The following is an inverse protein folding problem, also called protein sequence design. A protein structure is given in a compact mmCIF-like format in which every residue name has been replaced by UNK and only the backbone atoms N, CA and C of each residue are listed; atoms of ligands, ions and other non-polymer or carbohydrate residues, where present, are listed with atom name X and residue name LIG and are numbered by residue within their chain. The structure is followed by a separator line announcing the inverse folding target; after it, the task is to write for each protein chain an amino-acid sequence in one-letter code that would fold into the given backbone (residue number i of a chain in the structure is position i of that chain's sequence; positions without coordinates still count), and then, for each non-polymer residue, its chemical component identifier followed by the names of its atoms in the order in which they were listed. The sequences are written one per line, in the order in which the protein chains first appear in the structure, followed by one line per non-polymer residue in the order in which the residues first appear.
data_IF_811756371249
#
_entry.id   IF_811756371249
#
_cell.length_a   1.000
_cell.length_b   1.000
_cell.length_c   1.000
_cell.angle_alpha   90.00
_cell.angle_beta   90.00
_cell.angle_gamma   90.00
#
_symmetry.space_group_name_H-M   'P 1'
#
loop_
_entity.id
_entity.type
_entity.pdbx_description
1 polymer ?
#
# COMPACT_ATOMS: atom_id res chain seq x y z
N UNK A 1 3.06 -16.81 44.52
CA UNK A 1 2.09 -16.12 44.24
C UNK A 1 3.39 -14.60 43.84
N UNK A 2 4.45 -14.90 43.76
CA UNK A 2 4.88 -13.32 43.29
C UNK A 2 4.98 -12.74 41.97
N UNK A 3 4.73 -13.78 41.24
CA UNK A 3 4.79 -13.52 39.47
C UNK A 3 3.76 -12.69 39.57
N UNK A 4 2.64 -12.87 39.66
CA UNK A 4 1.17 -12.50 39.62
C UNK A 4 1.34 -11.21 40.16
N UNK A 5 2.30 -10.66 41.33
CA UNK A 5 2.11 -9.52 42.01
C UNK A 5 3.24 -8.55 41.29
N UNK A 6 4.08 -9.22 41.16
CA UNK A 6 5.13 -8.56 40.38
C UNK A 6 4.70 -7.91 38.81
N UNK A 7 4.34 -8.70 37.82
CA UNK A 7 3.38 -8.67 36.61
C UNK A 7 2.49 -7.27 36.94
N UNK A 8 1.21 -7.05 37.61
CA UNK A 8 0.44 -6.46 38.07
C UNK A 8 1.28 -5.09 38.57
N UNK A 9 2.49 -4.99 39.46
CA UNK A 9 3.19 -3.76 39.70
C UNK A 9 3.74 -3.35 38.70
N UNK A 10 4.83 -4.02 37.56
CA UNK A 10 5.21 -3.58 36.29
C UNK A 10 4.30 -2.97 35.61
N UNK A 11 2.76 -3.76 35.28
CA UNK A 11 2.01 -3.45 34.17
C UNK A 11 1.59 -2.28 35.34
N UNK A 12 0.88 -1.61 36.32
CA UNK A 12 0.61 -0.31 36.83
C UNK A 12 1.82 0.42 36.35
N UNK A 13 2.85 0.41 36.90
CA UNK A 13 4.30 1.65 36.45
C UNK A 13 4.15 1.29 35.25
N UNK A 14 3.79 0.98 34.20
CA UNK A 14 3.66 0.89 32.81
C UNK A 14 2.58 1.76 32.21
N UNK A 15 1.63 1.46 33.24
CA UNK A 15 0.59 2.14 32.75
C UNK A 15 0.64 3.86 33.03
N UNK A 16 1.54 4.08 33.85
CA UNK A 16 1.84 5.35 34.20
C UNK A 16 2.72 6.53 33.56
N UNK A 17 3.40 5.35 32.32
CA UNK A 17 4.13 6.20 31.77
C UNK A 17 3.19 7.05 30.69
N UNK A 18 3.61 8.69 30.39
CA UNK A 18 3.15 10.02 29.85
C UNK A 18 2.85 8.91 28.53
N UNK A 19 3.25 8.23 27.78
CA UNK A 19 2.80 7.80 26.05
C UNK A 19 1.90 6.77 26.31
N UNK A 20 1.69 5.71 27.49
CA UNK A 20 0.91 4.86 27.37
C UNK A 20 -1.05 6.05 27.94
N UNK A 21 -0.26 6.70 29.02
CA UNK A 21 -1.43 7.55 29.64
C UNK A 21 -2.03 8.27 28.75
N UNK A 22 -1.20 8.73 28.06
CA UNK A 22 -1.92 9.67 26.50
C UNK A 22 -2.45 9.18 25.41
N UNK A 23 -2.14 7.80 25.36
CA UNK A 23 -3.09 7.24 24.61
C UNK A 23 -4.11 6.12 24.93
N UNK A 24 -4.39 6.33 25.90
CA UNK A 24 -5.73 5.72 27.04
C UNK A 24 -6.49 6.64 26.66
N UNK A 25 -5.94 8.00 27.58
CA UNK A 25 -6.88 9.08 27.83
C UNK A 25 -7.52 9.58 26.49
N UNK A 26 -6.78 9.60 25.33
CA UNK A 26 -7.39 9.51 23.94
C UNK A 26 -8.11 8.76 24.03
N UNK A 27 -8.30 7.43 23.77
CA UNK A 27 -9.26 6.55 23.55
C UNK A 27 -10.53 6.52 24.19
N UNK A 28 -10.35 7.20 25.65
CA UNK A 28 -11.46 7.15 26.39
C UNK A 28 -11.73 8.89 26.36
N UNK A 29 -11.23 9.63 26.06
CA UNK A 29 -12.14 10.67 25.38
C UNK A 29 -12.51 10.57 23.78
N UNK A 30 -11.87 9.93 23.00
CA UNK A 30 -12.89 9.61 21.77
C UNK A 30 -14.03 8.54 22.20
N UNK A 31 -14.07 7.69 22.89
CA UNK A 31 -14.82 6.95 23.25
C UNK A 31 -16.02 7.33 23.99
N UNK A 32 -16.19 8.58 24.67
CA UNK A 32 -16.78 9.97 25.24
C UNK A 32 -17.52 10.37 24.50
N UNK A 33 -17.00 10.58 22.90
CA UNK A 33 -17.68 11.73 21.67
C UNK A 33 -16.56 12.80 21.67
N UNK A 34 -15.79 12.92 22.30
CA UNK A 34 -14.88 14.34 22.98
C UNK A 34 -14.00 14.74 21.27
N UNK A 35 -14.70 15.07 20.80
CA UNK A 35 -14.11 15.93 19.64
C UNK A 35 -12.89 16.76 19.68
N UNK A 36 -11.25 15.80 20.90
CA UNK A 36 -10.65 17.00 20.51
C UNK A 36 -9.69 17.14 19.60
N UNK A 37 -10.11 18.39 18.70
CA UNK A 37 -9.45 18.70 17.45
C UNK A 37 -8.26 19.19 17.97
N UNK A 38 -7.14 18.79 17.39
CA UNK A 38 -5.97 19.44 17.41
C UNK A 38 -5.82 19.84 16.48
N UNK A 39 -5.42 20.99 15.82
CA UNK A 39 -5.08 21.97 14.87
C UNK A 39 -3.62 21.28 13.80
N UNK A 40 -4.24 21.21 12.83
CA UNK A 40 -3.14 21.02 11.77
C UNK A 40 -1.83 21.36 12.02
N UNK A 41 -1.98 22.88 12.14
CA UNK A 41 -0.73 23.82 12.27
C UNK A 41 -0.16 23.50 13.08
N UNK A 42 -0.15 23.02 14.74
CA UNK A 42 -0.05 22.26 15.88
C UNK A 42 0.61 21.12 15.71
N UNK A 43 0.89 20.52 14.77
CA UNK A 43 1.20 18.96 14.87
C UNK A 43 2.03 18.89 14.09
N UNK A 44 1.77 19.77 13.15
CA UNK A 44 3.04 20.39 12.04
C UNK A 44 4.28 20.73 12.64
N UNK A 45 4.12 21.79 13.60
CA UNK A 45 4.60 22.55 13.84
C UNK A 45 5.79 21.41 15.30
N UNK A 46 4.88 21.14 15.75
CA UNK A 46 6.04 19.38 16.77
C UNK A 46 6.39 18.84 15.72
N UNK A 47 5.86 18.40 14.86
CA UNK A 47 6.95 17.38 14.00
C UNK A 47 8.20 17.90 13.88
N UNK A 48 7.71 18.81 12.68
CA UNK A 48 9.20 19.49 12.55
C UNK A 48 10.20 20.25 13.66
N UNK A 49 9.67 20.67 14.69
CA UNK A 49 10.55 20.71 16.29
C UNK A 49 11.46 19.63 16.28
N UNK A 50 10.58 18.32 16.78
CA UNK A 50 11.14 17.08 16.81
C UNK A 50 12.20 16.91 15.73
N UNK A 51 12.12 16.61 14.44
CA UNK A 51 12.52 16.35 13.21
C UNK A 51 13.93 17.15 13.29
N UNK A 52 13.81 18.47 13.37
CA UNK A 52 15.14 18.99 13.69
C UNK A 52 15.58 19.09 14.94
N UNK A 53 15.24 18.41 16.35
CA UNK A 53 15.58 18.28 17.60
C UNK A 53 16.56 16.80 16.83
N UNK A 54 16.10 16.19 16.45
CA UNK A 54 17.06 14.97 15.98
C UNK A 54 18.03 14.78 15.32
N UNK A 55 17.57 15.61 13.73
CA UNK A 55 18.57 15.54 13.36
C UNK A 55 20.10 16.28 13.13
N UNK A 56 19.70 17.63 14.44
CA UNK A 56 20.46 18.35 15.09
C UNK A 56 21.46 17.67 15.84
N UNK A 57 21.15 16.67 17.10
CA UNK A 57 21.42 15.81 17.88
C UNK A 57 22.19 14.37 17.14
N UNK A 58 21.42 13.95 16.45
CA UNK A 58 22.42 13.00 15.29
C UNK A 58 23.72 13.50 14.45
N UNK A 59 23.34 14.83 13.89
CA UNK A 59 24.39 15.70 13.45
C UNK A 59 25.69 16.00 13.95
N UNK A 60 25.08 16.53 15.28
CA UNK A 60 26.38 16.31 16.28
C UNK A 60 27.02 15.51 16.54
N UNK A 61 26.58 14.22 17.06
CA UNK A 61 26.75 12.83 17.21
C UNK A 61 27.92 12.28 16.39
N UNK A 62 27.27 12.33 14.96
CA UNK A 62 28.19 12.14 13.45
C UNK A 62 29.38 12.73 14.12
N UNK A 63 29.43 13.95 13.84
CA UNK A 63 31.04 14.74 14.08
C UNK A 63 31.95 14.55 15.30
N UNK A 64 31.67 13.88 15.94
CA UNK A 64 31.82 12.94 17.25
C UNK A 64 32.54 11.97 17.14
N UNK A 65 32.03 11.26 16.68
CA UNK A 65 31.54 9.33 16.53
C UNK A 65 33.09 8.86 15.89
N UNK A 66 33.15 7.99 15.72
CA UNK A 66 34.11 7.04 14.36
C UNK A 66 33.07 6.94 13.80
N UNK A 67 32.97 7.13 12.04
CA UNK A 67 32.06 6.80 11.68
C UNK A 67 32.01 5.31 10.85
N UNK A 68 33.40 4.26 11.21
CA UNK A 68 33.30 3.26 11.39
C UNK A 68 32.57 2.28 12.02
N UNK A 69 32.42 2.57 13.23
CA UNK A 69 30.75 2.18 14.19
C UNK A 69 29.62 2.35 13.61
N UNK A 70 29.57 3.05 13.02
CA UNK A 70 27.99 3.52 12.52
C UNK A 70 27.95 2.52 11.25
N UNK A 71 29.06 2.22 10.47
CA UNK A 71 28.66 1.18 8.77
C UNK A 71 28.36 -0.42 9.20
N UNK A 72 28.37 -1.05 9.96
CA UNK A 72 27.42 -2.05 10.49
C UNK A 72 25.94 -1.74 10.35
N UNK A 73 25.70 -1.01 11.44
CA UNK A 73 24.47 -0.45 11.87
C UNK A 73 24.26 0.16 10.87
N UNK A 74 24.04 0.71 10.29
CA UNK A 74 23.61 2.04 8.78
C UNK A 74 23.02 0.60 7.59
N UNK A 75 24.22 -0.54 7.42
CA UNK A 75 23.99 -1.56 6.59
C UNK A 75 22.50 -2.22 7.41
N UNK A 76 23.01 -2.58 8.46
CA UNK A 76 21.71 -3.62 8.91
C UNK A 76 20.23 -2.80 8.98
N UNK A 77 20.32 -1.57 8.95
CA UNK A 77 18.85 -0.49 8.72
C UNK A 77 18.44 -0.54 7.37
N UNK A 78 19.68 -0.36 6.75
CA UNK A 78 19.13 -0.57 4.72
C UNK A 78 18.18 -1.93 4.69
N UNK A 79 19.20 -3.43 5.59
CA UNK A 79 18.72 -4.15 4.52
C UNK A 79 17.47 -4.64 5.54
N UNK A 80 16.97 -4.07 6.89
CA UNK A 80 15.47 -4.33 7.71
C UNK A 80 14.78 -3.52 6.86
N UNK A 81 14.86 -2.21 6.24
CA UNK A 81 13.71 -1.37 5.63
C UNK A 81 13.45 -2.09 4.56
N UNK A 82 14.11 -2.86 4.08
CA UNK A 82 13.92 -3.24 2.30
C UNK A 82 13.30 -4.97 2.85
N UNK A 83 13.66 -5.36 4.03
CA UNK A 83 13.22 -7.00 3.94
C UNK A 83 12.10 -6.80 4.47
N UNK A 84 11.07 -5.60 5.42
CA UNK A 84 10.08 -5.37 6.23
C UNK A 84 8.88 -4.97 4.59
N UNK A 85 9.44 -4.15 3.49
CA UNK A 85 8.44 -4.19 2.68
C UNK A 85 8.38 -5.88 1.91
N UNK A 86 9.73 -6.66 1.43
CA UNK A 86 9.55 -8.24 0.80
C UNK A 86 8.26 -8.87 2.00
N UNK A 87 8.40 -8.45 3.25
CA UNK A 87 7.76 -9.81 4.27
C UNK A 87 6.07 -9.53 4.28
N UNK A 88 6.06 -7.65 3.68
CA UNK A 88 4.64 -7.70 3.66
C UNK A 88 3.99 -7.92 2.44
N UNK A 89 4.99 -7.63 1.36
CA UNK A 89 4.50 -8.29 0.14
C UNK A 89 4.22 -9.97 -0.16
N UNK A 90 4.97 -10.82 1.05
CA UNK A 90 4.67 -11.93 0.69
C UNK A 90 3.92 -12.71 1.67
N UNK A 91 3.18 -11.50 2.69
CA UNK A 91 2.64 -12.04 4.08
C UNK A 91 1.22 -11.49 3.76
N UNK A 92 1.11 -9.80 3.72
CA UNK A 92 -0.67 -9.34 3.39
C UNK A 92 -1.14 -9.81 2.04
N UNK A 93 0.46 -9.84 0.90
CA UNK A 93 -0.97 -10.16 -0.29
C UNK A 93 -1.61 -11.91 -0.41
N UNK A 94 -1.09 -12.22 0.23
CA UNK A 94 -1.87 -13.67 0.72
C UNK A 94 -2.92 -13.38 1.31
N UNK A 95 -3.53 -12.31 2.03
CA UNK A 95 -4.58 -12.32 2.75
C UNK A 95 -5.37 -12.03 1.87
N UNK A 96 -6.91 -12.43 2.17
CA UNK A 96 -8.07 -12.52 1.02
C UNK A 96 -8.34 -10.85 1.40
N UNK A 97 -9.19 -10.88 -0.24
CA UNK A 97 -9.26 -9.23 -0.28
C UNK A 97 -8.59 -8.23 -0.35
N UNK A 98 -7.31 -8.34 -0.36
CA UNK A 98 -5.76 -7.50 -0.10
C UNK A 98 -5.28 -7.55 -1.21
N UNK A 99 -5.01 -6.25 -2.29
CA UNK A 99 -4.48 -6.48 -3.34
C UNK A 99 -3.16 -6.46 -3.05
N UNK A 100 -2.17 -6.59 -3.75
CA UNK A 100 -0.46 -7.19 -3.97
C UNK A 100 -0.14 -5.75 -3.81
N UNK A 101 -0.92 -4.54 -4.32
CA UNK A 101 -0.23 -3.26 -4.71
C UNK A 101 -0.66 -2.76 -3.13
N UNK A 102 -1.56 -2.56 -2.36
CA UNK A 102 -1.95 -2.40 -1.39
C UNK A 102 -1.32 -3.24 -0.26
N UNK A 103 -0.75 -4.51 -0.27
CA UNK A 103 -0.11 -5.01 0.47
C UNK A 103 1.89 -4.65 0.31
N UNK A 104 1.90 -4.10 -0.81
CA UNK A 104 3.33 -3.35 -1.00
C UNK A 104 3.46 -1.83 -0.45
N UNK A 105 2.32 -0.80 -0.79
CA UNK A 105 2.39 0.41 -0.15
C UNK A 105 2.18 0.12 1.66
N UNK A 106 1.68 -0.85 2.08
CA UNK A 106 1.30 -0.96 3.08
C UNK A 106 3.15 -1.23 3.75
N UNK A 107 3.44 -2.04 3.23
CA UNK A 107 5.75 -2.63 3.30
C UNK A 107 5.77 -1.08 3.25
N UNK A 108 5.53 -0.39 2.46
CA UNK A 108 6.67 0.71 2.26
C UNK A 108 6.38 1.46 3.60
N UNK A 109 5.05 1.81 3.80
CA UNK A 109 4.11 2.99 4.98
C UNK A 109 5.04 2.55 6.18
N UNK A 110 5.35 1.10 6.49
CA UNK A 110 5.93 0.08 7.62
C UNK A 110 7.18 0.00 7.75
N UNK A 111 7.41 -0.49 6.83
CA UNK A 111 8.89 0.01 6.09
C UNK A 111 9.75 1.28 6.28
N UNK A 112 8.92 2.17 5.69
CA UNK A 112 10.00 3.53 6.24
C UNK A 112 8.97 3.94 8.36
N UNK A 113 10.35 4.21 8.29
CA UNK A 113 10.50 4.30 9.97
C UNK A 113 9.50 5.98 10.13
N UNK A 114 8.48 6.39 10.94
CA UNK A 114 8.31 7.60 11.35
C UNK A 114 9.14 8.24 12.42
N UNK A 115 9.72 9.40 11.38
CA UNK A 115 10.90 10.02 12.29
C UNK A 115 10.26 10.54 14.08
N UNK A 116 8.72 10.69 13.69
CA UNK A 116 7.78 10.80 15.05
C UNK A 116 7.81 10.07 16.06
N UNK A 117 8.13 8.79 15.59
CA UNK A 117 8.04 7.01 16.43
C UNK A 117 9.15 7.12 16.97
N UNK A 118 10.59 7.34 15.76
CA UNK A 118 11.84 7.41 16.76
C UNK A 118 12.16 8.21 17.50
N UNK A 119 11.39 9.59 17.17
CA UNK A 119 11.66 10.59 18.27
C UNK A 119 11.15 10.24 19.21
N UNK A 120 10.07 9.69 19.57
CA UNK A 120 8.94 9.40 21.07
C UNK A 120 10.20 7.97 21.54
N UNK A 121 10.29 7.14 20.58
CA UNK A 121 11.50 5.76 21.14
C UNK A 121 12.66 5.83 21.82
N UNK A 122 13.46 7.57 21.49
CA UNK A 122 14.48 7.77 21.91
C UNK A 122 14.44 8.49 23.31
N UNK A 123 13.55 9.24 23.23
CA UNK A 123 12.84 10.19 24.74
C UNK A 123 12.52 9.01 25.72
N UNK A 124 12.13 8.06 25.32
CA UNK A 124 11.31 6.85 26.25
C UNK A 124 12.58 6.31 26.68
N UNK A 125 13.47 5.63 26.11
CA UNK A 125 14.97 5.24 26.45
C UNK A 125 15.96 6.72 27.53
N UNK A 126 15.83 7.65 27.03
CA UNK A 126 16.64 8.64 28.07
C UNK A 126 15.73 8.76 29.22
N UNK A 127 14.32 8.59 29.53
CA UNK A 127 13.64 8.23 30.65
C UNK A 127 13.63 7.16 31.26
N UNK A 128 14.31 6.19 30.76
CA UNK A 128 14.35 4.78 31.23
C UNK A 128 15.65 4.61 31.50
N UNK A 129 16.51 5.77 31.65
CA UNK A 129 18.24 5.63 31.35
C UNK A 129 18.75 4.72 30.69
N UNK A 130 18.34 4.02 29.87
CA UNK A 130 18.89 3.07 28.89
C UNK A 130 19.53 3.78 27.86
N UNK A 131 21.15 3.42 28.04
CA UNK A 131 22.38 4.25 27.23
C UNK A 131 21.77 3.82 25.46
N UNK A 132 22.02 4.15 25.01
CA UNK A 132 22.01 4.07 23.26
C UNK A 132 23.04 5.10 22.62
N UNK A 133 23.29 4.74 21.22
CA UNK A 133 24.62 5.32 20.68
C UNK A 133 23.79 6.69 19.81
N UNK A 134 24.72 7.56 20.36
CA UNK A 134 24.18 9.19 19.74
C UNK A 134 23.94 9.41 18.60
N UNK A 135 24.84 8.61 18.00
CA UNK A 135 24.13 8.99 16.54
C UNK A 135 22.79 7.72 15.95
N UNK A 136 22.50 7.17 16.52
CA UNK A 136 21.05 6.05 16.19
C UNK A 136 20.15 6.91 15.97
N UNK A 137 20.16 8.03 16.08
CA UNK A 137 18.78 8.95 15.10
C UNK A 137 19.15 9.43 14.22
N UNK A 138 20.47 9.33 13.78
CA UNK A 138 21.12 9.61 12.05
C UNK A 138 20.82 7.79 11.18
N UNK A 139 20.72 7.01 12.10
CA UNK A 139 19.78 5.82 10.62
C UNK A 139 18.41 6.00 10.36
N UNK A 140 17.82 6.46 11.02
CA UNK A 140 16.52 7.16 10.37
C UNK A 140 16.25 7.20 8.86
N UNK A 141 16.66 8.30 7.93
CA UNK A 141 17.01 7.92 6.42
C UNK A 141 17.54 6.60 5.89
N UNK A 142 18.97 6.01 6.44
CA UNK A 142 18.89 4.82 6.11
C UNK A 142 18.20 3.73 6.14
N UNK A 143 16.98 4.02 6.67
CA UNK A 143 15.99 3.01 6.98
C UNK A 143 14.56 3.61 6.12
N UNK A 144 14.46 4.77 5.79
CA UNK A 144 13.36 5.28 5.58
C UNK A 144 13.19 5.13 3.85
N UNK A 145 14.48 5.71 3.73
CA UNK A 145 14.66 5.74 1.88
C UNK A 145 14.46 4.49 1.17
N UNK A 146 15.56 3.37 1.50
CA UNK A 146 15.45 2.66 1.08
C UNK A 146 14.01 1.83 1.12
N UNK A 147 13.63 1.51 2.25
CA UNK A 147 11.79 1.08 2.17
C UNK A 147 11.16 1.64 1.24
N UNK A 148 10.70 2.93 1.22
CA UNK A 148 9.92 3.83 0.38
C UNK A 148 10.18 3.26 -1.09
N UNK A 149 11.57 3.58 -1.50
CA UNK A 149 12.44 3.33 -3.03
C UNK A 149 11.78 2.05 -3.08
N UNK A 150 12.22 0.71 -2.23
CA UNK A 150 11.97 -0.13 -2.63
C UNK A 150 10.21 -0.62 -2.74
N UNK A 151 9.61 -0.10 -1.93
CA UNK A 151 7.89 -0.29 -2.08
C UNK A 151 7.62 0.20 -3.43
N UNK A 152 7.71 1.26 -4.12
CA UNK A 152 7.57 2.19 -5.21
C UNK A 152 8.38 0.82 -6.60
N UNK A 153 9.35 0.61 -6.55
CA UNK A 153 9.78 0.04 -7.32
C UNK A 153 9.14 -1.41 -7.35
N UNK A 154 9.13 -2.43 -6.29
CA UNK A 154 8.29 -3.55 -6.96
C UNK A 154 6.71 -3.28 -6.69
N UNK A 155 6.16 -2.32 -6.22
CA UNK A 155 4.51 -1.68 -7.08
C UNK A 155 4.91 -1.63 -8.62
N UNK A 156 5.36 -1.00 -9.08
CA UNK A 156 5.52 -0.64 -10.49
C UNK A 156 6.40 -1.39 -11.13
N UNK A 157 7.08 -1.82 -10.35
CA UNK A 157 7.53 -3.82 -11.78
C UNK A 157 5.92 -4.64 -11.76
N UNK A 158 5.22 -4.44 -10.25
CA UNK A 158 4.26 -5.39 -10.44
C UNK A 158 3.00 -4.96 -11.36
N UNK A 159 2.79 -3.90 -11.42
CA UNK A 159 1.66 -3.35 -12.14
C UNK A 159 1.91 -3.07 -13.78
N UNK A 160 3.08 -3.15 -13.52
CA UNK A 160 3.98 -3.13 -15.73
C UNK A 160 3.52 -4.68 -15.94
N UNK A 161 3.85 -5.73 -14.97
CA UNK A 161 3.68 -7.26 -15.16
C UNK A 161 2.26 -7.85 -15.83
N UNK A 162 1.42 -6.91 -14.64
CA UNK A 162 -0.06 -7.53 -15.23
C UNK A 162 -0.32 -6.70 -16.33
N UNK A 163 -0.10 -5.28 -16.55
CA UNK A 163 -0.20 -4.56 -18.20
C UNK A 163 -0.22 -4.99 -18.71
N UNK A 164 1.08 -6.15 -18.90
CA UNK A 164 1.72 -7.20 -20.36
C UNK A 164 1.05 -8.37 -20.24
N UNK A 165 0.22 -8.72 -19.02
CA UNK A 165 -0.26 -10.03 -19.25
C UNK A 165 -1.70 -9.89 -19.86
N UNK A 166 -2.59 -8.28 -19.75
CA UNK A 166 -3.30 -8.33 -19.64
C UNK A 166 -3.37 -7.98 -21.00
N UNK A 167 -2.72 -7.03 -22.03
CA UNK A 167 -2.36 -6.93 -23.33
C UNK A 167 -1.89 -8.79 -23.96
N UNK A 168 -1.45 -9.12 -23.68
CA UNK A 168 -1.25 -10.45 -24.34
C UNK A 168 -2.49 -11.50 -24.14
N UNK A 169 -3.15 -11.50 -22.80
CA UNK A 169 -4.30 -12.69 -23.06
C UNK A 169 -5.61 -11.87 -23.99
N UNK A 170 -5.80 -10.50 -24.24
CA UNK A 170 -6.16 -9.60 -25.22
C UNK A 170 -5.89 -9.94 -26.82
N UNK A 171 -4.73 -10.13 -27.07
CA UNK A 171 -4.51 -10.28 -28.35
C UNK A 171 -4.67 -12.06 -28.16
N UNK A 172 -4.42 -12.91 -27.51
CA UNK A 172 -4.51 -14.34 -27.74
C UNK A 172 -6.12 -14.16 -27.68
N UNK A 173 -6.89 -13.53 -27.18
CA UNK A 173 -8.51 -13.60 -27.24
C UNK A 173 -9.03 -12.84 -28.50
N UNK A 174 -8.49 -12.33 -29.31
CA UNK A 174 -9.01 -11.40 -30.32
C UNK A 174 -8.40 -12.41 -31.08
N UNK A 175 -7.17 -13.15 -31.40
CA UNK A 175 -6.70 -14.09 -32.58
C UNK A 175 -7.76 -15.24 -32.11
N UNK A 176 -7.94 -16.00 -31.27
CA UNK A 176 -8.78 -16.70 -30.81
C UNK A 176 -10.37 -16.87 -31.47
N UNK A 177 -10.78 -15.70 -31.23
CA UNK A 177 -12.12 -14.93 -32.23
C UNK A 177 -12.17 -14.83 -33.50
N UNK A 178 -11.01 -14.46 -33.84
CA UNK A 178 -10.58 -14.33 -35.23
C UNK A 178 -10.36 -16.03 -35.62
N UNK A 179 -10.17 -16.80 -35.79
CA UNK A 179 -9.83 -17.74 -35.75
C UNK A 179 -11.05 -19.05 -35.38
N UNK A 180 -11.60 -18.45 -34.86
CA UNK A 180 -13.74 -19.43 -34.81
C UNK A 180 -13.89 -19.43 -35.99
N UNK A 181 -13.92 -20.81 -37.07
CA UNK A 181 -15.14 -20.91 -37.35
C UNK A 181 -16.33 -20.83 -37.11
N UNK A 182 -16.77 -20.02 -38.13
CA UNK A 182 -18.39 -19.45 -37.53
C UNK A 182 -19.19 -20.86 -37.84
N UNK A 183 -19.72 -21.48 -37.22
CA UNK A 183 -20.37 -22.38 -37.34
C UNK A 183 -21.51 -22.37 -37.79
N UNK A 184 -21.16 -22.10 -38.96
CA UNK A 184 -22.50 -22.73 -40.32
C UNK A 184 -23.39 -23.38 -39.67
N UNK A 185 -24.83 -22.75 -38.94
CA UNK A 185 -26.00 -23.17 -38.98
C UNK A 185 -26.32 -23.83 -40.06
N UNK A 186 -27.03 -24.76 -39.98
CA UNK A 186 -27.79 -25.55 -41.54
C UNK A 186 -28.74 -24.10 -41.76
N UNK A 187 -28.16 -23.59 -43.50
CA UNK A 187 -29.17 -22.93 -43.85
C UNK A 187 -29.80 -23.63 -44.53
N UNK A 188 -31.31 -23.57 -44.34
CA UNK A 188 -32.03 -23.79 -45.42
C UNK A 188 -31.93 -23.86 -46.49
N UNK A 189 -32.26 -25.00 -47.31
CA UNK A 189 -31.79 -25.14 -48.86
C UNK A 189 -32.07 -23.95 -49.73
N UNK A 190 -31.24 -23.12 -50.56
CA UNK A 190 -31.76 -22.17 -51.57
C UNK A 190 -32.92 -21.96 -51.55
N UNK A 191 -32.99 -21.19 -50.76
CA UNK A 191 -34.10 -19.83 -51.63
C UNK A 191 -33.27 -19.11 -52.86
N UNK A 192 -34.56 -19.28 -53.79
CA UNK A 192 -34.05 -19.24 -55.24
C UNK A 192 -34.20 -17.45 -55.44
N UNK A 193 -32.95 -16.79 -55.51
CA UNK A 193 -33.81 -15.11 -55.53
C UNK A 193 -33.68 -14.62 -57.21
N UNK A 194 -34.85 -13.92 -57.37
CA UNK A 194 -34.20 -13.50 -58.89
C UNK A 194 -33.52 -12.53 -59.33
N UNK A 195 -32.96 -12.85 -60.13
CA UNK A 195 -31.47 -12.40 -60.54
C UNK A 195 -31.43 -11.09 -61.67
N UNK A 196 -32.79 -11.09 -61.84
CA UNK A 196 -32.59 -9.40 -63.46
C UNK A 196 -34.07 -9.22 -62.19
N UNK A 197 -33.70 -7.60 -63.44
CA UNK A 197 -34.56 -6.71 -62.85
C UNK A 197 -36.30 -6.50 -63.23
N UNK A 198 -36.37 -7.64 -64.12
CA UNK A 198 -37.77 -7.99 -64.43
C UNK A 198 -38.46 -8.38 -63.81
N UNK A 199 -37.87 -9.49 -63.24
CA UNK A 199 -38.32 -10.87 -62.30
C UNK A 199 -38.87 -10.48 -60.96
N UNK A 200 -38.26 -9.07 -60.73
CA UNK A 200 -38.43 -8.33 -59.32
C UNK A 200 -39.99 -6.93 -59.52
N UNK A 201 -39.85 -6.68 -60.45
CA UNK A 201 -41.14 -5.85 -61.12
C UNK A 201 -42.17 -6.44 -61.41
N UNK A 202 -42.54 -7.99 -62.03
CA UNK A 202 -42.97 -8.82 -61.93
C UNK A 202 -43.76 -9.39 -60.43
N UNK A 203 -43.01 -9.31 -59.38
CA UNK A 203 -43.61 -9.57 -57.77
C UNK A 203 -43.99 -8.84 -57.46
N UNK A 204 -43.47 -7.58 -57.64
CA UNK A 204 -44.38 -6.01 -57.03
C UNK A 204 -45.66 -5.76 -57.95
N UNK A 205 -46.39 -6.79 -58.70
CA UNK A 205 -47.13 -6.04 -59.49
C UNK A 205 -49.06 -7.24 -58.97
N UNK A 206 -48.78 -7.27 -58.01
CA UNK A 206 -50.09 -8.68 -57.28
C UNK A 206 -51.20 -7.42 -56.92
N UNK A 207 -51.74 -6.74 -56.96
CA UNK A 207 -52.71 -5.81 -56.41
C UNK A 207 -53.51 -6.21 -55.42
N UNK A 208 -53.37 -7.17 -54.39
CA UNK A 208 -54.03 -7.07 -53.19
C UNK A 208 -53.35 -6.81 -51.47
N UNK A 209 -54.44 -6.42 -51.16
CA UNK A 209 -53.53 -5.96 -49.27
C UNK A 209 -52.98 -4.85 -49.12
N UNK A 210 -53.73 -4.03 -48.90
CA UNK A 210 -53.12 -2.81 -48.34
C UNK A 210 -54.11 -2.74 -47.27
N UNK A 211 -53.28 -3.30 -46.35
CA UNK A 211 -53.80 -3.01 -44.40
C UNK A 211 -52.28 -2.80 -44.23
N UNK A 212 -51.55 -1.56 -43.51
CA UNK A 212 -51.12 -0.86 -42.49
C UNK A 212 -51.98 -1.00 -41.36
N UNK A 213 -51.96 -1.97 -40.63
CA UNK A 213 -51.80 -1.98 -38.91
C UNK A 213 -51.64 -0.62 -37.95
N UNK A 214 -52.18 -0.10 -37.44
CA UNK A 214 -51.92 1.23 -36.25
C UNK A 214 -52.10 0.41 -35.24
#
# INVERSE_FOLDING_TARGET
MDFLSLFVKDFIIQLQSPTLAFLIGGMILAALGSELVIPESICTIIVFMLLTKIGLTGGIAIRNSNLLDMVLPMISAIIIGIIVVFIARYTLAKLPNVKVVDAIATGGLFGAVSGSTMAAGLTVLEEQNIQYEAWAGALYPFMDIPALVTAIVIANIYLNKKKKKSVAAQSIKEESLSKQPVAAGDYPAQQDYPSTRQEYRSQQQDPDDNRVKV
#
